data_IF_465965543233
#
_entry.id   IF_465965543233
#
_cell.length_a   1.000
_cell.length_b   1.000
_cell.length_c   1.000
_cell.angle_alpha   90.00
_cell.angle_beta   90.00
_cell.angle_gamma   90.00
#
_symmetry.space_group_name_H-M   'P 1'
#
loop_
_entity.id
_entity.type
_entity.pdbx_description
1 polymer ?
#
# COMPACT_ATOMS: atom_id res chain seq x y z
N UNK A 1 21.19 77.86 7.27
CA UNK A 1 21.71 76.30 6.39
C UNK A 1 20.23 75.10 6.57
N UNK A 2 19.53 75.22 5.66
CA UNK A 2 18.26 74.80 6.02
C UNK A 2 18.50 73.07 5.36
N UNK A 3 18.28 71.97 6.07
CA UNK A 3 18.19 70.60 5.69
C UNK A 3 16.87 70.14 5.04
N UNK A 4 16.61 70.14 3.99
CA UNK A 4 15.31 69.01 3.81
C UNK A 4 15.17 67.99 4.37
N UNK A 5 14.59 67.98 5.01
CA UNK A 5 13.89 65.99 5.34
C UNK A 5 13.04 65.42 3.71
N UNK A 6 13.50 64.01 3.29
CA UNK A 6 12.89 63.54 2.43
C UNK A 6 11.52 63.00 2.43
N UNK A 7 10.73 63.68 1.63
CA UNK A 7 8.99 63.48 1.06
C UNK A 7 8.82 61.79 1.18
N UNK A 8 8.17 61.99 2.08
CA UNK A 8 7.66 60.20 1.54
C UNK A 8 6.18 60.45 1.06
N UNK A 9 6.56 59.83 -0.13
CA UNK A 9 5.51 59.81 -1.32
C UNK A 9 4.38 58.93 -0.78
N UNK A 10 3.24 59.47 -0.74
CA UNK A 10 1.81 58.50 -0.72
C UNK A 10 2.04 57.15 -1.12
N UNK A 11 1.61 56.14 -0.86
CA UNK A 11 2.10 55.03 -1.43
C UNK A 11 0.14 54.70 -2.61
N UNK A 12 0.37 55.02 -3.50
CA UNK A 12 -0.84 54.93 -4.64
C UNK A 12 -1.36 53.88 -4.22
N UNK A 13 -2.76 54.19 -4.34
CA UNK A 13 -3.78 53.16 -3.92
C UNK A 13 -3.60 51.81 -4.81
N UNK A 14 -2.96 51.81 -6.03
CA UNK A 14 -2.85 50.83 -7.33
C UNK A 14 -1.19 49.57 -6.35
N UNK A 15 -0.39 50.58 -5.64
CA UNK A 15 0.19 49.88 -4.60
C UNK A 15 -0.11 48.87 -3.44
N UNK A 16 -1.33 49.10 -2.95
CA UNK A 16 -1.84 48.56 -1.99
C UNK A 16 -2.58 47.18 -2.24
N UNK A 17 -3.34 47.55 -3.82
CA UNK A 17 -3.80 46.40 -4.01
C UNK A 17 -2.93 45.71 -4.59
N UNK A 18 -1.92 45.74 -5.06
CA UNK A 18 -0.98 44.84 -5.10
C UNK A 18 -0.61 44.13 -4.26
N UNK A 19 -0.03 44.93 -3.60
CA UNK A 19 0.14 43.94 -1.95
C UNK A 19 -0.65 43.38 -1.38
N UNK A 20 -2.07 43.43 -1.50
CA UNK A 20 -3.01 42.50 -0.58
C UNK A 20 -3.17 41.24 -1.59
N UNK A 21 -2.81 41.53 -2.85
CA UNK A 21 -2.35 40.39 -4.03
C UNK A 21 -1.28 39.52 -3.78
N UNK A 22 -0.54 40.30 -4.20
CA UNK A 22 0.65 39.26 -3.48
C UNK A 22 0.79 38.51 -2.36
N UNK A 23 0.01 39.27 -0.87
CA UNK A 23 0.06 38.53 0.40
C UNK A 23 -1.32 37.32 0.13
N UNK A 24 -2.81 37.45 -0.71
CA UNK A 24 -3.33 36.05 -0.93
C UNK A 24 -2.86 35.08 -2.07
N UNK A 25 -2.10 35.45 -2.80
CA UNK A 25 -0.90 34.87 -3.68
C UNK A 25 -0.10 33.57 -2.57
N UNK A 26 0.44 34.45 -1.79
CA UNK A 26 1.38 34.03 -0.48
C UNK A 26 0.86 33.00 0.15
N UNK A 27 -0.37 33.45 0.32
CA UNK A 27 -1.20 32.66 1.71
C UNK A 27 -2.20 31.18 0.85
N UNK A 28 -2.13 31.27 -0.18
CA UNK A 28 -2.60 30.38 -0.99
C UNK A 28 -1.19 29.76 -1.39
N UNK A 29 -0.16 30.00 -1.97
CA UNK A 29 0.81 29.10 -1.85
C UNK A 29 1.66 28.79 -0.53
N UNK A 30 1.29 29.11 0.82
CA UNK A 30 1.33 28.65 1.93
C UNK A 30 0.18 27.30 2.55
N UNK A 31 -0.93 26.94 1.97
CA UNK A 31 -1.86 26.76 2.12
C UNK A 31 -2.28 25.46 0.89
N UNK A 32 -1.35 25.26 0.03
CA UNK A 32 -1.05 24.32 -0.74
C UNK A 32 0.49 24.08 -0.03
N UNK A 33 1.14 24.24 0.42
CA UNK A 33 2.69 24.04 0.92
C UNK A 33 2.20 23.72 2.34
N UNK A 34 1.08 23.46 2.82
CA UNK A 34 0.49 22.75 4.06
C UNK A 34 0.70 21.33 3.53
N UNK A 35 1.99 20.65 3.69
CA UNK A 35 2.15 19.12 3.63
C UNK A 35 1.43 18.56 4.59
N UNK A 36 0.21 18.42 4.85
CA UNK A 36 0.00 17.37 5.65
C UNK A 36 1.12 16.68 6.21
N UNK A 37 1.83 16.45 6.89
CA UNK A 37 2.87 15.09 7.66
C UNK A 37 1.94 14.16 6.87
N UNK A 38 2.14 13.43 5.92
CA UNK A 38 1.58 12.43 4.82
C UNK A 38 2.24 11.48 6.25
N UNK A 39 1.24 10.57 6.89
CA UNK A 39 1.82 9.35 7.18
C UNK A 39 2.95 8.70 6.52
N UNK A 40 4.16 8.95 6.65
CA UNK A 40 5.26 8.50 5.70
C UNK A 40 5.18 6.99 5.61
N UNK A 41 5.00 6.18 5.19
CA UNK A 41 4.85 4.66 5.17
C UNK A 41 6.28 4.20 5.38
N UNK A 42 6.41 3.32 6.45
CA UNK A 42 7.65 2.97 7.25
C UNK A 42 7.52 1.08 7.05
N UNK A 43 7.44 0.79 5.75
CA UNK A 43 7.68 -0.93 6.01
C UNK A 43 8.44 -1.35 7.11
N UNK A 44 7.43 -2.41 7.74
CA UNK A 44 8.49 -3.64 8.67
C UNK A 44 8.94 -4.63 7.62
N UNK A 45 10.10 -4.09 7.53
CA UNK A 45 11.31 -5.07 6.58
C UNK A 45 11.80 -6.31 7.49
N UNK A 46 12.16 -7.16 6.95
CA UNK A 46 12.71 -8.61 7.62
C UNK A 46 14.11 -8.57 6.30
N UNK A 47 14.64 -9.40 6.62
CA UNK A 47 15.88 -10.37 5.79
C UNK A 47 15.46 -11.27 4.69
N UNK A 48 14.18 -11.99 5.33
CA UNK A 48 13.27 -12.74 4.42
C UNK A 48 12.01 -11.99 4.14
N UNK A 49 11.63 -12.11 3.01
CA UNK A 49 10.52 -11.46 2.86
C UNK A 49 9.10 -12.01 1.96
N UNK A 50 8.45 -12.96 2.82
CA UNK A 50 7.42 -13.50 1.92
C UNK A 50 6.08 -13.12 1.72
N UNK A 51 6.07 -12.15 1.25
CA UNK A 51 4.83 -11.01 0.37
C UNK A 51 4.20 -11.43 -0.69
N UNK A 52 4.96 -12.64 -1.28
CA UNK A 52 4.00 -12.82 -3.23
C UNK A 52 2.86 -13.23 -2.70
N UNK A 53 1.88 -12.61 -3.32
CA UNK A 53 0.68 -12.79 -3.52
C UNK A 53 0.42 -13.77 -4.81
N UNK A 54 -0.43 -14.98 -5.13
CA UNK A 54 -0.61 -15.46 -6.22
C UNK A 54 -2.35 -15.39 -6.15
N UNK A 55 -2.79 -14.92 -7.12
CA UNK A 55 -4.73 -14.82 -7.27
C UNK A 55 -4.83 -16.05 -8.66
N UNK A 56 -5.79 -16.63 -8.29
CA UNK A 56 -6.39 -17.31 -9.30
C UNK A 56 -7.69 -16.51 -9.69
N UNK A 57 -8.22 -15.85 -10.59
CA UNK A 57 -9.69 -15.71 -10.75
C UNK A 57 -10.26 -16.82 -11.94
N UNK A 58 -11.48 -16.83 -11.26
CA UNK A 58 -12.42 -18.19 -12.08
C UNK A 58 -13.99 -17.44 -12.03
N UNK A 59 -14.12 -17.39 -13.37
CA UNK A 59 -16.14 -17.67 -13.78
C UNK A 59 -16.29 -18.43 -14.10
N UNK A 60 -17.40 -19.08 -13.58
CA UNK A 60 -17.73 -20.64 -13.31
C UNK A 60 -16.20 -21.92 -12.99
N UNK A 61 -16.12 -22.49 -14.24
CA UNK A 61 -14.85 -23.54 -14.09
C UNK A 61 -14.13 -23.41 -14.57
N UNK A 62 -14.24 -22.03 -15.67
CA UNK A 62 -13.19 -21.64 -15.87
C UNK A 62 -12.06 -19.95 -15.37
N UNK A 63 -10.89 -20.78 -15.32
CA UNK A 63 -9.91 -19.92 -14.61
C UNK A 63 -9.77 -18.77 -16.17
N UNK A 64 -10.02 -17.12 -15.42
CA UNK A 64 -9.83 -16.23 -16.27
C UNK A 64 -8.26 -16.21 -16.84
N UNK A 65 -7.68 -15.70 -18.08
CA UNK A 65 -6.16 -15.34 -18.24
C UNK A 65 -5.87 -13.93 -17.67
N UNK A 66 -4.75 -13.93 -16.84
CA UNK A 66 -4.05 -13.19 -16.11
C UNK A 66 -3.52 -12.15 -17.37
N UNK A 67 -2.98 -12.57 -18.34
CA UNK A 67 -2.59 -12.06 -19.68
C UNK A 67 -3.51 -10.78 -20.45
N UNK A 68 -4.57 -11.16 -20.51
CA UNK A 68 -6.00 -10.95 -21.45
C UNK A 68 -6.43 -10.10 -20.24
N UNK A 69 -6.54 -9.81 -19.51
CA UNK A 69 -7.09 -8.88 -17.95
C UNK A 69 -5.80 -8.00 -17.70
N UNK A 70 -4.99 -8.38 -17.95
CA UNK A 70 -3.90 -6.88 -17.61
C UNK A 70 -3.82 -6.05 -18.85
N UNK A 71 -3.66 -6.57 -20.26
CA UNK A 71 -3.24 -6.18 -21.16
C UNK A 71 -4.79 -4.91 -21.03
N UNK A 72 -5.96 -5.64 -20.96
CA UNK A 72 -7.40 -5.22 -21.12
C UNK A 72 -7.61 -3.98 -20.11
N UNK A 73 -6.30 -3.69 -19.11
CA UNK A 73 -6.53 -3.09 -17.58
C UNK A 73 -7.78 -3.14 -16.98
N UNK A 74 -8.08 -4.48 -16.82
CA UNK A 74 -9.20 -4.87 -16.33
C UNK A 74 -8.42 -5.78 -14.32
N UNK A 75 -7.47 -5.74 -14.66
CA UNK A 75 -6.89 -6.05 -13.05
C UNK A 75 -5.66 -4.89 -12.45
N UNK A 76 -5.65 -4.75 -11.35
CA UNK A 76 -4.72 -3.91 -10.85
C UNK A 76 -5.05 -4.44 -9.05
N UNK A 77 -4.17 -3.94 -8.23
CA UNK A 77 -3.73 -4.04 -7.40
C UNK A 77 -3.29 -2.78 -6.91
N UNK A 78 -3.94 -1.88 -5.60
CA UNK A 78 -3.28 -0.69 -4.78
C UNK A 78 -3.16 -1.46 -3.24
N UNK A 79 -1.88 -0.76 -3.10
CA UNK A 79 -1.25 -0.56 -1.86
C UNK A 79 -1.42 0.50 -1.51
N UNK A 80 -2.74 0.13 0.19
CA UNK A 80 -3.04 1.31 0.83
C UNK A 80 -2.24 2.00 1.91
N UNK A 81 -1.24 1.30 2.00
CA UNK A 81 -0.43 1.87 3.08
C UNK A 81 0.59 2.89 2.26
N UNK A 82 1.19 2.49 1.28
CA UNK A 82 2.02 2.40 0.38
C UNK A 82 1.59 3.88 -0.49
N UNK A 83 0.12 3.42 -0.99
CA UNK A 83 -0.45 4.66 -1.81
C UNK A 83 -0.25 4.69 -3.20
N UNK A 84 0.05 3.47 -3.46
CA UNK A 84 0.68 3.66 -4.67
C UNK A 84 0.25 2.16 -5.18
N UNK A 85 -0.13 1.98 -7.18
CA UNK A 85 -0.43 0.88 -7.69
C UNK A 85 0.78 -0.35 -7.71
N UNK A 86 0.25 -1.40 -7.49
CA UNK A 86 1.79 -2.36 -6.89
C UNK A 86 1.70 -3.27 -8.18
N UNK A 87 2.69 -3.48 -8.27
CA UNK A 87 3.23 -4.10 -10.11
C UNK A 87 2.29 -5.63 -9.71
N UNK A 88 1.93 -5.86 -10.55
CA UNK A 88 1.87 -7.11 -11.19
C UNK A 88 1.94 -7.91 -12.56
N UNK A 89 1.91 -9.24 -12.09
CA UNK A 89 2.26 -10.27 -13.48
C UNK A 89 1.74 -11.35 -13.36
N UNK A 90 1.72 -11.49 -14.52
CA UNK A 90 0.92 -12.96 -15.17
C UNK A 90 1.81 -14.43 -15.16
N UNK A 91 1.36 -15.12 -14.38
CA UNK A 91 2.28 -16.21 -13.99
C UNK A 91 1.96 -17.62 -14.13
N UNK A 92 2.53 -18.61 -14.40
CA UNK A 92 1.79 -20.09 -14.37
C UNK A 92 2.26 -20.28 -13.06
N UNK A 93 1.77 -20.78 -12.22
CA UNK A 93 1.48 -21.60 -10.48
C UNK A 93 1.15 -22.89 -11.24
N UNK A 94 1.75 -24.06 -11.43
CA UNK A 94 1.45 -25.73 -11.31
C UNK A 94 0.53 -25.70 -12.25
N UNK A 95 1.23 -25.35 -13.58
CA UNK A 95 0.15 -25.14 -15.22
C UNK A 95 -1.23 -24.33 -14.49
N UNK A 96 -1.53 -24.06 -13.37
CA UNK A 96 -2.63 -22.87 -13.51
C UNK A 96 -2.33 -21.43 -13.51
N UNK A 97 -3.12 -20.42 -14.66
CA UNK A 97 -2.95 -19.18 -14.74
C UNK A 97 -2.85 -18.61 -13.47
N UNK A 98 -1.95 -17.74 -13.12
CA UNK A 98 -2.74 -16.78 -12.11
C UNK A 98 -2.04 -15.15 -12.40
N UNK A 99 -2.22 -14.39 -11.43
CA UNK A 99 -1.82 -12.96 -11.12
C UNK A 99 -0.85 -13.40 -10.02
N UNK A 100 0.36 -12.74 -9.91
CA UNK A 100 1.30 -13.01 -9.07
C UNK A 100 1.79 -11.30 -8.58
N UNK A 101 1.93 -10.58 -7.76
CA UNK A 101 2.26 -9.58 -6.85
C UNK A 101 2.86 -9.54 -5.78
N UNK A 102 3.68 -8.44 -5.21
CA UNK A 102 3.86 -8.60 -4.32
C UNK A 102 3.05 -7.43 -2.88
N UNK A 103 2.46 -8.15 -1.94
CA UNK A 103 1.75 -7.62 -1.13
C UNK A 103 2.46 -6.39 -0.25
N UNK A 104 2.07 -5.20 -0.21
CA UNK A 104 2.60 -4.35 0.68
C UNK A 104 3.30 -4.93 2.41
N UNK A 105 4.26 -4.65 2.74
CA UNK A 105 4.85 -4.67 4.04
C UNK A 105 3.76 -4.22 5.07
N UNK A 106 3.56 -4.50 6.20
CA UNK A 106 2.82 -3.73 7.28
C UNK A 106 3.64 -2.08 7.97
N UNK A 107 2.62 -1.31 7.59
CA UNK A 107 3.27 -0.44 8.53
C UNK A 107 3.83 -0.73 9.87
N UNK A 108 4.81 0.39 10.37
CA UNK A 108 5.50 0.07 11.49
C UNK A 108 4.61 0.35 12.44
N UNK A 109 3.59 1.11 11.92
CA UNK A 109 2.61 1.55 13.19
C UNK A 109 1.32 1.09 13.41
N UNK A 110 1.29 0.12 12.62
CA UNK A 110 0.58 -1.07 12.48
C UNK A 110 0.88 -2.44 13.13
N UNK A 111 1.90 -3.00 13.46
CA UNK A 111 2.84 -3.88 14.18
C UNK A 111 2.75 -4.10 15.16
N UNK A 112 2.37 -5.00 15.87
CA UNK A 112 2.45 -5.91 17.48
C UNK A 112 3.52 -6.22 17.82
N UNK A 113 4.77 -6.15 18.30
CA UNK A 113 5.95 -6.95 18.72
C UNK A 113 5.70 -7.75 20.20
N UNK A 114 6.34 -8.54 20.21
CA UNK A 114 6.31 -9.19 21.67
C UNK A 114 7.60 -9.84 21.66
N UNK A 115 8.69 -10.53 22.44
CA UNK A 115 9.26 -11.25 22.78
C UNK A 115 9.18 -12.54 23.25
N UNK A 116 9.51 -13.88 22.79
CA UNK A 116 9.61 -14.93 23.59
C UNK A 116 11.18 -15.55 23.51
N UNK A 117 11.07 -16.77 24.33
CA UNK A 117 12.43 -17.53 25.06
C UNK A 117 12.90 -17.50 23.33
N UNK A 118 12.22 -17.85 21.99
CA UNK A 118 12.96 -18.13 20.66
C UNK A 118 13.42 -16.66 19.97
N UNK A 119 13.46 -15.69 20.93
CA UNK A 119 13.21 -14.50 20.03
C UNK A 119 12.05 -13.52 19.79
N UNK A 120 12.21 -12.72 19.07
CA UNK A 120 10.65 -11.87 18.80
C UNK A 120 10.18 -12.05 17.71
N UNK A 121 8.43 -11.84 18.24
CA UNK A 121 7.33 -11.86 17.71
C UNK A 121 6.80 -11.20 17.10
N UNK A 122 5.83 -10.72 16.34
CA UNK A 122 5.45 -9.93 15.59
C UNK A 122 4.14 -10.38 15.04
N UNK A 123 2.71 -9.40 14.95
CA UNK A 123 1.75 -9.27 14.05
C UNK A 123 1.40 -8.06 13.12
N UNK A 124 1.06 -7.84 12.25
CA UNK A 124 0.32 -6.67 11.55
C UNK A 124 -0.18 -7.02 10.33
N UNK A 125 -0.54 -5.62 9.75
CA UNK A 125 -1.03 -5.85 8.68
C UNK A 125 -0.96 -5.27 7.48
N UNK A 126 -1.47 -5.05 6.07
CA UNK A 126 -1.33 -4.41 5.37
C UNK A 126 -2.25 -4.38 4.22
N UNK A 127 -3.38 -3.30 4.11
CA UNK A 127 -4.96 -3.46 3.45
C UNK A 127 -4.26 -3.25 2.20
N UNK A 128 -5.06 -3.80 0.98
CA UNK A 128 -5.03 -3.61 -0.83
C UNK A 128 -6.20 -3.54 -0.98
N UNK A 129 -6.39 -3.09 -2.62
CA UNK A 129 -7.96 -3.23 -3.11
C UNK A 129 -7.41 -3.54 -4.02
N UNK A 130 -7.35 -5.11 -4.40
CA UNK A 130 -7.89 -5.40 -5.51
C UNK A 130 -8.88 -5.04 -6.73
N UNK A 131 -9.03 -4.61 -7.68
CA UNK A 131 -9.62 -4.23 -8.87
C UNK A 131 -9.87 -5.40 -10.16
N UNK A 132 -10.85 -5.95 -10.19
CA UNK A 132 -11.12 -6.70 -11.19
C UNK A 132 -12.61 -6.33 -12.04
N UNK A 133 -12.69 -6.12 -13.79
CA UNK A 133 -13.07 -5.42 -14.11
C UNK A 133 -14.31 -4.16 -13.78
N UNK A 134 -13.85 -3.09 -12.91
CA UNK A 134 -14.66 -2.05 -11.68
C UNK A 134 -14.82 -2.36 -10.68
N UNK A 135 -14.79 -3.72 -10.47
CA UNK A 135 -14.97 -4.50 -9.08
C UNK A 135 -14.07 -3.96 -7.84
N UNK A 136 -14.55 -3.54 -7.17
CA UNK A 136 -13.44 -3.21 -5.78
C UNK A 136 -13.68 -4.44 -4.61
N UNK A 137 -12.17 -5.35 -4.44
CA UNK A 137 -12.03 -6.42 -3.22
C UNK A 137 -11.38 -5.75 -2.41
N UNK A 138 -11.58 -4.95 -1.37
CA UNK A 138 -10.79 -4.66 -0.53
C UNK A 138 -10.54 -5.93 0.43
N UNK A 139 -9.22 -5.76 1.14
CA UNK A 139 -8.40 -7.10 1.10
C UNK A 139 -7.55 -6.45 2.71
N UNK A 140 -7.51 -7.11 3.24
CA UNK A 140 -6.50 -7.00 4.38
C UNK A 140 -5.58 -8.45 4.56
N UNK A 141 -4.04 -8.33 4.32
CA UNK A 141 -3.48 -9.32 4.30
C UNK A 141 -2.92 -9.26 5.95
N UNK A 142 -2.63 -10.17 6.29
CA UNK A 142 -2.12 -10.65 7.90
C UNK A 142 -0.93 -10.87 7.35
N UNK A 143 0.31 -10.30 8.67
CA UNK A 143 1.38 -10.65 8.46
C UNK A 143 2.20 -11.66 10.00
N UNK A 144 2.82 -12.27 9.90
CA UNK A 144 3.49 -12.78 10.74
C UNK A 144 5.12 -12.49 10.89
N UNK A 145 5.90 -11.67 11.82
CA UNK A 145 7.14 -11.73 11.81
C UNK A 145 7.39 -12.11 12.87
N UNK A 146 8.75 -12.91 12.71
CA UNK A 146 9.70 -13.28 13.43
C UNK A 146 11.38 -13.06 13.52
N UNK A 147 11.73 -13.08 14.62
CA UNK A 147 13.19 -12.54 14.66
C UNK A 147 13.59 -13.43 15.79
N UNK A 148 14.93 -14.16 15.63
CA UNK A 148 15.69 -15.07 16.18
C UNK A 148 16.05 -14.62 17.60
N UNK A 149 16.91 -15.16 18.10
CA UNK A 149 17.82 -14.43 19.61
C UNK A 149 18.89 -13.77 18.94
N UNK A 150 19.51 -12.56 19.25
CA UNK A 150 20.48 -11.66 18.23
C UNK A 150 20.35 -11.40 16.93
N UNK A 151 19.28 -11.67 16.60
CA UNK A 151 19.30 -11.25 14.93
C UNK A 151 19.62 -10.49 14.38
N UNK A 152 19.50 -9.39 15.23
CA UNK A 152 20.39 -8.12 14.59
C UNK A 152 22.22 -8.15 14.28
N UNK A 153 22.99 -9.42 14.96
CA UNK A 153 23.76 -9.81 15.03
C UNK A 153 24.20 -11.11 13.43
N UNK A 154 22.55 -11.64 12.77
CA UNK A 154 22.86 -12.59 12.28
C UNK A 154 22.49 -12.02 11.34
N UNK A 155 23.22 -12.92 9.78
CA UNK A 155 22.34 -12.42 8.70
C UNK A 155 20.85 -13.47 8.16
N UNK A 156 20.00 -12.94 8.01
CA UNK A 156 18.61 -13.72 7.83
C UNK A 156 18.50 -14.06 8.90
N UNK A 157 18.65 -13.36 10.00
CA UNK A 157 17.65 -13.78 11.26
C UNK A 157 16.64 -12.98 11.55
N UNK A 158 15.96 -12.55 10.30
CA UNK A 158 14.78 -11.64 11.04
C UNK A 158 13.95 -12.43 9.57
N UNK A 159 12.50 -13.02 9.59
CA UNK A 159 11.48 -13.05 8.54
C UNK A 159 10.28 -12.42 8.16
N UNK A 160 9.59 -11.94 7.65
CA UNK A 160 7.76 -11.47 7.69
C UNK A 160 7.41 -12.38 6.59
N UNK A 161 6.19 -13.03 6.57
CA UNK A 161 5.75 -13.56 6.17
C UNK A 161 3.77 -12.97 6.09
N UNK A 162 3.03 -12.97 4.56
CA UNK A 162 1.50 -13.36 4.94
C UNK A 162 1.09 -14.61 5.24
N UNK A 163 0.42 -14.52 6.36
CA UNK A 163 -0.09 -15.56 6.92
C UNK A 163 -1.93 -16.28 6.58
N UNK A 164 -2.17 -15.01 6.29
CA UNK A 164 -4.07 -15.23 6.16
C UNK A 164 -4.60 -13.76 4.95
N UNK A 165 -5.91 -13.86 5.04
CA UNK A 165 -5.83 -12.79 4.21
C UNK A 165 -7.51 -12.31 4.81
N UNK A 166 -7.88 -11.39 4.80
CA UNK A 166 -9.36 -10.48 5.40
C UNK A 166 -10.20 -10.28 4.39
N UNK A 167 -11.56 -10.83 4.29
CA UNK A 167 -11.92 -10.37 3.25
C UNK A 167 -13.69 -10.15 3.84
N UNK A 168 -14.26 -9.24 4.18
CA UNK A 168 -15.85 -8.74 4.40
C UNK A 168 -15.89 -9.22 5.86
N UNK A 169 -15.04 -9.44 6.54
CA UNK A 169 -14.32 -9.11 7.57
C UNK A 169 -14.57 -10.91 8.47
N UNK A 170 -14.33 -11.89 7.13
CA UNK A 170 -14.06 -13.00 7.21
C UNK A 170 -12.46 -13.63 6.80
N UNK A 171 -11.58 -13.56 8.00
CA UNK A 171 -10.03 -14.30 7.72
C UNK A 171 -10.56 -15.44 6.78
N UNK A 172 -9.87 -15.57 5.95
CA UNK A 172 -9.06 -16.70 4.79
C UNK A 172 -7.96 -17.35 4.82
N UNK A 173 -7.91 -18.48 5.39
CA UNK A 173 -6.73 -18.99 5.32
C UNK A 173 -6.31 -19.54 3.92
N UNK A 174 -5.65 -18.81 2.85
CA UNK A 174 -4.81 -19.42 1.35
C UNK A 174 -4.15 -20.65 1.93
N UNK A 175 -4.38 -21.13 0.35
CA UNK A 175 -3.91 -22.36 -0.05
C UNK A 175 -1.64 -22.52 0.11
N UNK A 176 -1.44 -22.81 0.64
CA UNK A 176 0.22 -22.75 0.93
C UNK A 176 0.70 -24.17 0.12
N UNK A 177 0.17 -23.70 -1.56
CA UNK A 177 0.24 -24.94 -2.54
C UNK A 177 2.11 -24.78 -2.80
N UNK A 178 2.85 -25.75 -2.63
CA UNK A 178 4.27 -25.79 -3.07
C UNK A 178 4.98 -24.77 -2.31
N UNK A 179 4.29 -24.41 -0.93
CA UNK A 179 4.76 -23.03 0.12
C UNK A 179 4.44 -22.01 -0.46
N UNK A 180 3.92 -21.73 -1.72
CA UNK A 180 3.05 -20.22 -1.99
C UNK A 180 1.51 -20.06 -1.71
N UNK A 181 1.59 -18.46 -1.32
CA UNK A 181 0.58 -18.04 -1.11
C UNK A 181 -0.78 -17.64 -1.68
N UNK A 182 -1.43 -18.36 -2.19
CA UNK A 182 -2.07 -18.71 -3.16
C UNK A 182 -4.03 -17.86 -2.64
N UNK A 183 -4.52 -16.81 -3.41
CA UNK A 183 -5.99 -16.73 -2.84
C UNK A 183 -6.91 -17.59 -4.46
N UNK A 184 -7.60 -17.74 -4.48
CA UNK A 184 -9.10 -17.26 -5.31
C UNK A 184 -10.43 -16.54 -5.57
N UNK A 185 -10.40 -16.62 -6.81
CA UNK A 185 -11.08 -15.09 -6.49
C UNK A 185 -12.37 -15.77 -7.87
N UNK A 186 -13.52 -16.29 -7.13
CA UNK A 186 -14.79 -17.01 -8.32
C UNK A 186 -15.08 -15.70 -7.92
N UNK A 187 -16.15 -15.27 -9.27
CA UNK A 187 -16.83 -14.46 -9.61
C UNK A 187 -18.38 -15.07 -9.12
N UNK A 188 -19.28 -14.23 -8.52
CA UNK A 188 -20.65 -14.56 -8.12
C UNK A 188 -21.29 -12.97 -8.35
N UNK A 189 -21.82 -13.62 -9.52
CA UNK A 189 -23.00 -12.29 -9.91
C UNK A 189 -22.54 -11.02 -10.67
N UNK A 190 -22.39 -9.76 -9.85
CA UNK A 190 -21.65 -9.24 -9.86
C UNK A 190 -20.25 -8.91 -8.97
N UNK A 191 -20.43 -9.59 -8.05
CA UNK A 191 -19.42 -9.61 -7.10
C UNK A 191 -18.36 -10.87 -7.45
N UNK A 192 -17.50 -10.67 -6.41
CA UNK A 192 -16.32 -11.67 -6.18
C UNK A 192 -16.13 -12.66 -4.79
N UNK A 193 -16.86 -13.97 -4.64
CA UNK A 193 -16.19 -14.65 -3.21
C UNK A 193 -14.94 -14.60 -3.17
N UNK A 194 -14.04 -14.99 -1.94
CA UNK A 194 -12.59 -15.31 -2.17
C UNK A 194 -12.38 -16.69 -1.25
N UNK A 195 -11.24 -17.25 -1.72
CA UNK A 195 -10.96 -18.82 -0.94
C UNK A 195 -9.64 -18.81 -0.75
#
# INVERSE_FOLDING_TARGET
>A
MYIPLPFLKPKTMKQLKSSLWLMAVLVLLAACSADEEKEMYRPTVASSLNNTVYVEVQDGEKVLSPSALLYECKFSVFGKASKRTLNVDAYKLDDVDVFRFFADLPDLSVMKFWDTAEGKRGEGYADAVIMIDRVKLPMRFHYAYAAVPNAEKMLGGTSIAVKSVEYQGKTIDPYLHNKHFKIVLRKQGQGYSVE
#
